data_IF_762224928939
#
_entry.id   IF_762224928939
#
_cell.length_a   1.000
_cell.length_b   1.000
_cell.length_c   1.000
_cell.angle_alpha   90.00
_cell.angle_beta   90.00
_cell.angle_gamma   90.00
#
_symmetry.space_group_name_H-M   'P 1'
#
loop_
_entity.id
_entity.type
_entity.pdbx_description
1 polymer ?
#
# COMPACT_ATOMS: atom_id res chain seq x y z
N UNK A 1 44.20 -12.85 -32.32
CA UNK A 1 43.59 -12.81 -33.09
C UNK A 1 42.62 -12.81 -32.96
N UNK A 2 41.75 -13.58 -31.56
CA UNK A 2 41.02 -13.71 -30.98
C UNK A 2 40.54 -12.87 -29.75
N UNK A 3 41.94 -12.81 -29.23
CA UNK A 3 42.17 -11.56 -28.12
C UNK A 3 42.29 -10.06 -28.86
N UNK A 4 42.78 -10.02 -29.66
CA UNK A 4 42.87 -8.38 -29.86
C UNK A 4 41.35 -8.00 -30.75
N UNK A 5 40.46 -8.95 -30.37
CA UNK A 5 39.19 -8.56 -31.26
C UNK A 5 38.39 -8.62 -29.78
N UNK A 6 38.31 -9.24 -28.92
CA UNK A 6 38.00 -9.51 -27.48
C UNK A 6 37.78 -8.31 -26.43
N UNK A 7 39.71 -7.52 -26.89
CA UNK A 7 39.74 -6.27 -26.10
C UNK A 7 38.94 -5.58 -26.21
N UNK A 8 39.30 -4.85 -27.02
CA UNK A 8 38.21 -3.16 -27.09
C UNK A 8 36.61 -3.29 -27.11
N UNK A 9 36.13 -4.54 -27.08
CA UNK A 9 34.72 -5.32 -26.90
C UNK A 9 34.62 -5.10 -25.19
N UNK A 10 35.70 -5.55 -24.67
CA UNK A 10 35.41 -6.04 -22.99
C UNK A 10 35.76 -4.16 -22.87
N UNK A 11 36.50 -3.67 -23.09
CA UNK A 11 37.52 -2.14 -22.78
C UNK A 11 36.24 -1.36 -22.58
N UNK A 12 34.87 -1.72 -23.99
CA UNK A 12 33.54 -0.60 -24.15
C UNK A 12 32.41 -1.50 -23.17
N UNK A 13 32.44 -2.10 -22.88
CA UNK A 13 31.38 -2.67 -21.89
C UNK A 13 32.14 -2.06 -20.06
N UNK A 14 33.27 -2.39 -19.94
CA UNK A 14 33.75 -2.02 -18.74
C UNK A 14 33.68 -0.33 -18.05
N UNK A 15 33.71 0.40 -19.25
CA UNK A 15 33.43 1.56 -20.12
C UNK A 15 32.58 2.67 -20.10
N UNK A 16 31.07 1.03 -20.35
CA UNK A 16 29.56 1.36 -20.00
C UNK A 16 29.76 1.23 -18.63
N UNK A 17 29.89 0.15 -18.04
CA UNK A 17 28.97 -0.20 -16.62
C UNK A 17 29.95 0.95 -15.79
N UNK A 18 31.38 1.35 -15.76
CA UNK A 18 31.38 2.59 -14.54
C UNK A 18 30.85 3.72 -14.67
N UNK A 19 30.55 4.24 -15.79
CA UNK A 19 29.39 5.45 -16.52
C UNK A 19 27.97 4.82 -15.94
N UNK A 20 27.50 3.55 -15.80
CA UNK A 20 26.21 3.57 -15.43
C UNK A 20 26.20 3.64 -14.14
N UNK A 21 27.51 3.01 -13.31
CA UNK A 21 27.50 3.14 -11.56
C UNK A 21 27.70 4.72 -11.16
N UNK A 22 28.06 5.59 -11.91
CA UNK A 22 28.55 6.69 -11.28
C UNK A 22 27.32 7.71 -11.39
N UNK A 23 26.41 7.13 -12.74
CA UNK A 23 24.90 7.80 -12.67
C UNK A 23 24.32 7.61 -12.34
N UNK A 24 23.91 5.99 -11.80
CA UNK A 24 23.10 5.68 -10.56
C UNK A 24 23.51 5.90 -9.29
N UNK A 25 24.83 6.57 -8.90
CA UNK A 25 25.23 6.54 -7.44
C UNK A 25 25.17 8.33 -7.12
N UNK A 26 25.08 9.13 -8.46
CA UNK A 26 24.62 10.54 -8.22
C UNK A 26 23.13 10.65 -8.19
N UNK A 27 21.86 9.63 -8.78
CA UNK A 27 20.73 9.39 -9.04
C UNK A 27 20.50 9.04 -7.41
N UNK A 28 20.70 7.90 -7.02
CA UNK A 28 21.03 7.22 -5.64
C UNK A 28 20.85 8.83 -4.51
N UNK A 29 21.83 9.26 -4.47
CA UNK A 29 22.51 10.73 -3.53
C UNK A 29 21.82 11.54 -3.95
N UNK A 30 20.86 12.23 -5.31
CA UNK A 30 19.66 12.91 -5.24
C UNK A 30 18.67 11.64 -4.35
N UNK A 31 18.31 11.00 -4.91
CA UNK A 31 17.03 10.78 -3.98
C UNK A 31 17.17 10.25 -2.65
N UNK A 32 18.05 9.82 -2.46
CA UNK A 32 18.40 10.10 -0.82
C UNK A 32 17.86 11.58 -0.07
N UNK A 33 18.10 12.79 -0.69
CA UNK A 33 17.83 14.20 -0.09
C UNK A 33 16.38 13.68 0.23
N UNK A 34 15.25 13.35 -1.10
CA UNK A 34 13.86 13.69 -0.63
C UNK A 34 12.93 12.14 -0.31
N UNK A 35 13.65 11.19 -0.51
CA UNK A 35 13.81 9.51 0.22
C UNK A 35 14.39 8.69 1.27
N UNK A 36 13.76 7.91 2.30
CA UNK A 36 14.56 7.40 2.78
C UNK A 36 14.74 5.64 1.84
N UNK A 37 15.82 5.69 1.41
CA UNK A 37 16.54 4.23 0.85
C UNK A 37 16.46 3.19 1.90
N UNK A 38 15.80 1.95 1.95
CA UNK A 38 15.56 0.98 3.24
C UNK A 38 16.72 -0.05 2.59
N UNK A 39 16.79 -0.07 1.52
CA UNK A 39 17.32 -1.92 1.19
C UNK A 39 19.01 -1.36 0.55
N UNK A 40 19.61 -0.86 1.43
CA UNK A 40 20.61 -0.53 1.41
C UNK A 40 21.52 -0.39 -0.21
N UNK A 41 20.83 0.74 -0.77
CA UNK A 41 20.89 0.57 -2.36
C UNK A 41 21.86 1.32 -2.53
N UNK A 42 22.42 2.27 -1.54
CA UNK A 42 23.75 3.37 -1.79
C UNK A 42 25.41 2.22 -1.58
N UNK A 43 24.78 1.34 -0.50
CA UNK A 43 26.32 0.89 0.08
C UNK A 43 26.32 -0.32 -0.92
N UNK A 44 25.44 -1.15 -1.67
CA UNK A 44 25.32 -2.07 -3.14
C UNK A 44 26.00 -0.80 -4.05
N UNK A 45 25.39 0.18 -4.82
CA UNK A 45 25.55 0.91 -5.72
C UNK A 45 27.46 1.04 -5.35
N UNK A 46 28.18 1.41 -4.64
CA UNK A 46 29.18 1.56 -3.80
C UNK A 46 30.13 -0.31 -3.71
N UNK A 47 29.53 -1.00 -3.64
CA UNK A 47 29.95 -2.30 -3.19
C UNK A 47 30.49 -2.61 -4.73
N UNK A 48 29.46 -2.06 -6.16
CA UNK A 48 29.24 -2.41 -7.16
C UNK A 48 30.65 -1.78 -8.13
N UNK A 49 30.73 -0.53 -7.81
CA UNK A 49 31.56 0.77 -7.80
C UNK A 49 33.09 -0.08 -7.80
N UNK A 50 33.53 -0.63 -6.15
CA UNK A 50 34.90 -1.33 -5.88
C UNK A 50 35.16 -2.51 -7.01
N UNK A 51 33.80 -3.39 -6.87
CA UNK A 51 34.17 -4.91 -7.84
C UNK A 51 34.35 -3.98 -9.31
N UNK A 52 33.47 -3.41 -9.96
CA UNK A 52 34.03 -2.46 -11.24
C UNK A 52 35.33 -2.06 -11.60
N UNK A 53 36.09 -1.02 -10.31
CA UNK A 53 37.77 -0.49 -10.32
C UNK A 53 38.22 -1.87 -10.14
N UNK A 54 38.28 -2.46 -9.46
CA UNK A 54 39.08 -4.15 -9.60
C UNK A 54 38.83 -5.16 -10.89
N UNK A 55 37.95 -5.13 -12.11
CA UNK A 55 37.55 -5.75 -12.98
C UNK A 55 38.73 -4.55 -13.70
N UNK A 56 38.53 -3.45 -13.60
CA UNK A 56 39.50 -2.38 -14.72
C UNK A 56 40.51 -2.11 -14.35
N UNK A 57 40.76 -2.48 -13.24
CA UNK A 57 42.74 -2.90 -12.58
C UNK A 57 42.60 -4.06 -12.96
N UNK A 58 42.17 -5.19 -13.28
CA UNK A 58 42.93 -6.48 -14.03
C UNK A 58 42.70 -6.31 -15.13
N UNK A 59 41.88 -6.00 -15.74
CA UNK A 59 41.43 -5.80 -17.58
C UNK A 59 43.30 -4.68 -17.62
N UNK A 60 43.27 -4.04 -17.00
CA UNK A 60 44.72 -3.12 -17.38
C UNK A 60 46.18 -3.85 -17.09
N UNK A 61 46.14 -5.20 -16.09
CA UNK A 61 47.12 -5.60 -16.35
C UNK A 61 47.08 -6.92 -17.36
N UNK A 62 46.33 -7.69 -17.51
CA UNK A 62 46.42 -8.52 -18.45
C UNK A 62 46.65 -7.81 -20.16
N UNK A 63 46.03 -6.74 -19.93
CA UNK A 63 45.89 -5.53 -21.11
C UNK A 63 48.28 -5.62 -21.40
N UNK A 64 48.62 -5.44 -20.30
CA UNK A 64 49.85 -4.80 -20.07
C UNK A 64 50.45 -6.29 -20.24
N UNK A 65 50.33 -7.43 -19.85
CA UNK A 65 50.97 -8.35 -19.81
C UNK A 65 51.10 -9.43 -21.33
N UNK A 66 49.76 -9.15 -21.95
CA UNK A 66 49.55 -9.22 -24.09
C UNK A 66 50.70 -8.33 -24.41
N UNK A 67 51.07 -7.15 -24.11
CA UNK A 67 51.60 -6.32 -24.72
C UNK A 67 53.51 -6.38 -24.45
N UNK A 68 53.53 -6.77 -23.24
CA UNK A 68 54.69 -7.44 -23.13
C UNK A 68 54.71 -8.88 -23.23
N UNK A 69 54.18 -9.30 -24.35
CA UNK A 69 54.86 -11.06 -24.59
C UNK A 69 55.12 -11.60 -23.83
N UNK A 70 54.35 -11.54 -22.38
CA UNK A 70 54.50 -13.09 -21.00
C UNK A 70 53.44 -13.58 -20.84
N UNK A 71 52.23 -12.99 -21.81
CA UNK A 71 50.81 -13.84 -21.66
C UNK A 71 50.55 -14.77 -22.25
N UNK A 72 50.32 -15.65 -21.60
CA UNK A 72 49.48 -17.21 -22.20
C UNK A 72 47.79 -17.14 -22.77
N UNK A 73 47.72 -16.55 -24.28
CA UNK A 73 47.07 -16.21 -24.97
C UNK A 73 45.38 -17.10 -24.25
N UNK A 74 45.47 -18.33 -24.02
CA UNK A 74 44.78 -19.37 -23.59
C UNK A 74 43.82 -19.08 -22.26
N UNK A 75 44.83 -18.62 -21.22
CA UNK A 75 44.56 -18.27 -19.99
C UNK A 75 43.66 -16.54 -20.01
N UNK A 76 44.21 -15.66 -20.93
CA UNK A 76 43.75 -14.64 -21.00
C UNK A 76 42.38 -14.72 -21.39
N UNK A 77 41.66 -15.57 -22.55
CA UNK A 77 40.87 -15.80 -23.35
C UNK A 77 39.39 -16.08 -22.11
N UNK A 78 40.09 -17.03 -21.02
CA UNK A 78 38.97 -17.36 -20.13
C UNK A 78 39.10 -16.03 -18.90
N UNK A 79 40.17 -15.41 -18.78
CA UNK A 79 39.79 -14.39 -17.99
C UNK A 79 38.83 -13.24 -18.68
N UNK A 80 38.99 -13.07 -20.14
CA UNK A 80 38.07 -12.21 -20.19
C UNK A 80 36.72 -12.71 -20.61
N UNK A 81 36.34 -13.81 -20.94
CA UNK A 81 34.88 -14.12 -20.65
C UNK A 81 34.91 -14.50 -19.36
N UNK A 82 35.09 -14.98 -18.32
CA UNK A 82 34.74 -14.88 -16.54
C UNK A 82 34.70 -13.08 -16.34
N UNK A 83 35.06 -12.28 -16.71
CA UNK A 83 34.80 -10.65 -16.07
C UNK A 83 33.65 -10.42 -17.68
N UNK A 84 33.60 -10.75 -18.16
CA UNK A 84 32.56 -10.73 -19.08
C UNK A 84 31.10 -11.34 -18.17
N UNK A 85 30.80 -12.21 -17.80
CA UNK A 85 30.13 -13.11 -17.04
C UNK A 85 29.65 -12.01 -15.53
N UNK A 86 31.15 -11.97 -14.88
CA UNK A 86 30.70 -11.05 -14.16
C UNK A 86 30.33 -9.49 -14.05
N UNK A 87 30.67 -8.93 -15.36
CA UNK A 87 30.20 -7.61 -15.46
C UNK A 87 28.23 -7.64 -16.03
N UNK A 88 28.64 -9.04 -16.73
CA UNK A 88 26.63 -9.10 -16.87
C UNK A 88 26.16 -9.41 -15.77
N UNK A 89 26.65 -9.87 -14.82
CA UNK A 89 25.62 -10.03 -13.45
C UNK A 89 25.58 -8.60 -12.79
N UNK A 90 27.11 -7.91 -12.50
CA UNK A 90 26.76 -6.34 -12.03
C UNK A 90 25.72 -5.29 -13.03
N UNK A 91 25.88 -5.40 -14.23
CA UNK A 91 24.57 -5.08 -14.91
C UNK A 91 23.39 -5.05 -14.93
N UNK A 92 22.88 -6.41 -14.21
CA UNK A 92 21.61 -6.91 -14.00
C UNK A 92 21.33 -6.32 -12.25
N UNK A 93 21.98 -6.08 -11.71
CA UNK A 93 22.31 -5.39 -10.58
C UNK A 93 21.86 -4.29 -10.11
N UNK A 94 22.62 -3.62 -11.10
CA UNK A 94 22.54 -2.06 -11.64
C UNK A 94 20.76 -1.84 -12.06
N UNK A 95 20.96 -2.42 -12.82
CA UNK A 95 19.16 -2.63 -13.43
C UNK A 95 18.20 -2.77 -12.22
N UNK A 96 18.24 -3.69 -11.71
CA UNK A 96 17.57 -4.02 -10.42
C UNK A 96 17.11 -2.88 -9.74
N UNK A 97 18.52 -2.28 -9.06
CA UNK A 97 18.44 -0.86 -8.05
C UNK A 97 17.37 0.36 -9.12
N UNK A 98 17.86 0.43 -10.05
CA UNK A 98 17.68 1.67 -11.18
C UNK A 98 15.97 1.22 -11.19
N UNK A 99 15.03 0.18 -11.10
CA UNK A 99 14.08 -0.31 -11.22
C UNK A 99 13.41 0.23 -10.26
N UNK A 100 14.04 -0.28 -8.81
CA UNK A 100 13.58 -0.03 -7.48
C UNK A 100 12.82 1.01 -6.98
N UNK A 101 14.25 2.11 -7.28
CA UNK A 101 14.49 3.83 -7.66
C UNK A 101 13.84 4.61 -8.32
N UNK A 102 13.53 3.95 -9.34
CA UNK A 102 12.62 4.77 -10.56
C UNK A 102 11.06 5.43 -10.19
N UNK A 103 10.94 3.74 -9.38
CA UNK A 103 9.35 3.74 -8.96
C UNK A 103 8.83 4.78 -8.06
N UNK A 104 9.89 5.36 -7.23
CA UNK A 104 9.72 6.10 -6.27
C UNK A 104 9.42 7.26 -5.95
N UNK A 105 9.44 8.39 -7.49
CA UNK A 105 8.33 9.86 -7.61
C UNK A 105 6.82 9.13 -8.30
N UNK A 106 6.82 8.60 -8.95
CA UNK A 106 5.63 7.75 -9.06
C UNK A 106 5.05 7.21 -8.38
N UNK A 107 5.29 6.38 -7.46
CA UNK A 107 5.01 5.89 -6.40
C UNK A 107 4.44 6.86 -5.14
N UNK A 108 5.06 8.52 -5.23
CA UNK A 108 4.29 9.29 -4.48
C UNK A 108 3.29 10.09 -4.88
N UNK A 109 3.18 10.28 -6.26
CA UNK A 109 2.28 11.22 -6.96
C UNK A 109 1.01 9.95 -6.95
N UNK A 110 0.94 8.40 -7.11
CA UNK A 110 -0.31 7.76 -6.61
C UNK A 110 -0.65 7.81 -5.05
N UNK A 111 0.67 7.81 -4.23
CA UNK A 111 0.33 7.59 -2.76
C UNK A 111 -0.48 9.00 -2.09
N UNK A 112 -0.35 10.34 -3.06
CA UNK A 112 -1.06 11.35 -2.50
C UNK A 112 -2.03 11.79 -3.43
N UNK A 113 -2.24 10.80 -4.07
CA UNK A 113 -3.57 10.73 -4.97
C UNK A 113 -4.68 9.55 -4.14
N UNK A 114 -4.06 9.17 -3.61
CA UNK A 114 -4.55 8.17 -2.67
C UNK A 114 -4.95 8.52 -1.47
N UNK A 115 -4.39 9.39 -1.17
CA UNK A 115 -4.76 10.18 0.45
C UNK A 115 -5.37 11.09 0.23
N UNK A 116 -5.69 11.56 -1.01
CA UNK A 116 -6.86 12.80 -1.50
C UNK A 116 -8.30 11.89 -1.63
N UNK A 117 -8.51 10.61 -2.15
CA UNK A 117 -9.28 9.62 -2.41
C UNK A 117 -9.98 9.25 -1.18
N UNK A 118 -8.77 8.88 0.12
CA UNK A 118 -9.38 8.58 1.15
C UNK A 118 -10.29 9.68 1.75
N UNK A 119 -9.72 10.90 1.82
CA UNK A 119 -10.34 11.77 2.26
C UNK A 119 -11.65 12.33 1.82
N UNK A 120 -12.10 11.81 0.35
CA UNK A 120 -13.10 12.17 -0.11
C UNK A 120 -14.31 10.72 0.29
N UNK A 121 -13.73 9.77 0.33
CA UNK A 121 -14.52 8.94 0.68
C UNK A 121 -14.78 8.73 2.19
N UNK A 122 -14.05 9.37 3.05
CA UNK A 122 -14.45 9.61 4.60
C UNK A 122 -15.65 10.78 4.40
N UNK A 123 -15.28 11.97 4.09
CA UNK A 123 -16.75 12.58 3.44
C UNK A 123 -17.75 12.15 2.95
N UNK A 124 -17.96 11.13 1.80
CA UNK A 124 -18.54 10.80 1.35
C UNK A 124 -19.73 9.65 2.40
N UNK A 125 -19.02 9.21 3.07
CA UNK A 125 -19.12 7.96 3.88
C UNK A 125 -19.80 9.10 5.15
N UNK A 126 -19.25 10.22 6.05
CA UNK A 126 -20.11 11.11 6.40
C UNK A 126 -21.68 11.68 5.78
N UNK A 127 -21.69 12.19 4.64
CA UNK A 127 -22.80 12.33 3.83
C UNK A 127 -23.68 11.32 4.44
N UNK A 128 -23.30 10.35 3.99
CA UNK A 128 -24.34 9.19 4.05
C UNK A 128 -25.49 9.24 5.13
N UNK A 129 -24.45 8.86 6.20
CA UNK A 129 -25.12 8.71 7.70
C UNK A 129 -26.10 10.21 7.69
N UNK A 130 -25.35 11.35 7.58
CA UNK A 130 -26.35 12.46 7.36
C UNK A 130 -27.27 12.56 6.60
N UNK A 131 -27.47 11.56 5.47
CA UNK A 131 -28.88 11.67 4.71
C UNK A 131 -30.07 10.96 5.25
N UNK A 132 -29.59 9.53 6.13
CA UNK A 132 -30.53 8.90 6.91
C UNK A 132 -30.86 9.43 8.12
N UNK A 133 -30.60 10.74 8.58
CA UNK A 133 -31.44 11.30 9.96
C UNK A 133 -31.54 10.62 10.93
N UNK A 134 -30.56 9.96 11.54
CA UNK A 134 -30.38 8.86 12.28
C UNK A 134 -29.96 9.53 13.75
N UNK A 135 -30.77 9.18 14.57
CA UNK A 135 -31.09 10.20 16.15
C UNK A 135 -29.35 10.42 16.79
N UNK A 136 -28.30 9.09 16.83
CA UNK A 136 -27.49 9.14 17.01
C UNK A 136 -26.14 8.33 16.53
N UNK A 137 -25.07 8.02 16.78
CA UNK A 137 -23.82 6.81 16.13
C UNK A 137 -23.36 5.70 17.42
N UNK A 138 -23.66 4.50 16.92
CA UNK A 138 -23.15 3.64 18.17
C UNK A 138 -21.83 4.15 18.62
N UNK A 139 -21.30 4.17 19.65
CA UNK A 139 -20.41 4.66 20.03
C UNK A 139 -18.66 3.65 19.54
N UNK A 140 -19.10 2.59 19.22
CA UNK A 140 -18.13 1.88 18.43
C UNK A 140 -17.55 2.06 17.50
N UNK A 141 -18.67 2.53 16.75
CA UNK A 141 -18.80 3.35 14.89
C UNK A 141 -17.78 4.63 15.47
N UNK A 142 -17.98 5.20 15.80
CA UNK A 142 -17.48 6.57 16.24
C UNK A 142 -16.01 6.79 16.43
N UNK A 143 -15.82 5.63 17.37
CA UNK A 143 -13.96 5.30 17.63
C UNK A 143 -13.53 4.76 16.46
N UNK A 144 -14.23 3.81 15.52
CA UNK A 144 -13.51 3.50 14.00
C UNK A 144 -13.53 4.73 12.91
N UNK A 145 -14.78 5.61 13.02
CA UNK A 145 -14.19 6.77 11.99
C UNK A 145 -13.22 7.88 12.57
N UNK A 146 -12.83 8.02 13.90
CA UNK A 146 -11.81 8.68 14.41
C UNK A 146 -10.53 8.19 14.43
N UNK A 147 -10.65 6.75 14.45
CA UNK A 147 -9.37 6.09 14.19
C UNK A 147 -8.46 6.15 12.68
N UNK A 148 -9.81 6.07 12.20
CA UNK A 148 -9.72 5.99 10.31
C UNK A 148 -8.89 7.61 10.09
N UNK A 149 -9.85 8.32 10.31
CA UNK A 149 -9.74 10.01 10.52
C UNK A 149 -8.11 10.35 11.15
N UNK A 150 -7.16 9.61 12.03
CA UNK A 150 -6.07 9.83 12.71
C UNK A 150 -5.56 9.35 11.62
N UNK A 151 -5.41 8.33 11.68
CA UNK A 151 -5.01 7.40 9.91
C UNK A 151 -4.37 8.18 8.70
N UNK A 152 -5.19 9.04 8.16
CA UNK A 152 -5.43 9.68 7.16
C UNK A 152 -4.48 10.84 7.23
N UNK A 153 -4.61 11.58 8.44
CA UNK A 153 -4.08 12.70 9.29
C UNK A 153 -2.50 12.47 9.50
N UNK A 154 -2.22 10.95 9.93
CA UNK A 154 -0.61 10.67 9.89
C UNK A 154 -0.24 10.48 8.75
N UNK A 155 -1.28 10.16 7.63
CA UNK A 155 -0.67 9.37 6.61
C UNK A 155 -0.28 10.84 5.45
N UNK A 156 -0.90 11.81 5.63
CA UNK A 156 -0.32 13.25 5.01
C UNK A 156 0.77 13.78 5.82
N UNK A 157 0.93 13.38 7.15
CA UNK A 157 2.09 13.86 7.84
C UNK A 157 3.20 13.44 7.46
N UNK A 158 3.10 12.21 6.78
CA UNK A 158 4.09 11.31 6.71
C UNK A 158 4.43 11.92 5.30
N UNK A 159 3.89 11.70 4.30
CA UNK A 159 3.67 12.12 2.83
C UNK A 159 4.52 13.99 2.94
N UNK A 160 4.03 14.41 3.63
CA UNK A 160 4.25 15.92 3.80
C UNK A 160 6.00 16.05 4.72
N UNK A 161 6.38 15.19 4.82
CA UNK A 161 7.94 14.58 5.34
C UNK A 161 9.04 15.63 4.57
N UNK A 162 10.17 16.17 4.90
CA UNK A 162 11.36 16.33 3.47
C UNK A 162 12.28 15.11 3.34
N UNK A 163 11.96 14.20 4.22
CA UNK A 163 12.19 12.19 3.62
C UNK A 163 11.11 11.27 4.13
N UNK A 164 10.58 11.14 2.90
CA UNK A 164 9.65 10.09 2.42
C UNK A 164 9.90 9.08 2.61
N UNK A 165 9.07 7.83 3.79
CA UNK A 165 9.53 6.76 3.49
C UNK A 165 8.75 6.13 2.22
N UNK A 166 8.93 5.50 1.16
CA UNK A 166 7.99 4.99 0.38
C UNK A 166 7.68 3.77 0.67
N UNK A 167 8.13 2.89 1.17
CA UNK A 167 7.59 1.37 1.90
C UNK A 167 6.76 1.43 2.90
N UNK A 168 7.09 2.52 3.86
CA UNK A 168 6.32 2.41 4.83
C UNK A 168 4.79 3.05 4.71
N UNK A 169 4.94 4.63 3.78
CA UNK A 169 3.54 4.45 3.01
C UNK A 169 2.79 3.81 2.04
N UNK A 170 3.53 2.76 1.63
CA UNK A 170 2.61 1.86 0.71
C UNK A 170 1.86 1.29 1.40
N UNK A 171 2.64 0.28 2.49
CA UNK A 171 2.12 -0.27 3.25
C UNK A 171 0.78 0.32 4.47
N UNK A 172 1.13 1.50 4.72
CA UNK A 172 0.18 2.24 5.61
C UNK A 172 -1.30 2.60 4.72
N UNK A 173 -1.06 2.97 3.21
CA UNK A 173 -1.92 2.95 2.30
C UNK A 173 -3.08 1.74 2.23
N UNK A 174 -2.39 0.39 1.94
CA UNK A 174 -2.78 -0.99 2.19
C UNK A 174 -3.71 -0.55 3.16
N UNK A 175 -3.03 -0.56 4.62
CA UNK A 175 -3.76 -0.45 5.97
C UNK A 175 -5.13 0.42 5.69
N UNK A 176 -5.03 1.63 5.82
CA UNK A 176 -6.31 2.88 5.28
C UNK A 176 -7.22 2.26 4.23
N UNK A 177 -6.57 1.53 3.23
CA UNK A 177 -7.96 0.94 2.26
C UNK A 177 -8.21 -0.03 2.94
N UNK A 178 -7.69 -0.58 3.51
CA UNK A 178 -8.89 -2.10 4.40
C UNK A 178 -9.96 -1.33 5.22
N UNK A 179 -9.11 -0.22 6.32
CA UNK A 179 -9.83 0.57 6.95
C UNK A 179 -11.40 1.21 6.70
N UNK A 180 -11.18 2.10 5.66
CA UNK A 180 -12.18 2.31 4.60
C UNK A 180 -13.42 1.48 4.45
N UNK A 181 -12.96 0.49 3.58
CA UNK A 181 -13.46 -0.83 3.07
C UNK A 181 -14.33 -1.42 4.76
N UNK A 182 -13.86 -1.20 5.47
CA UNK A 182 -14.61 -1.72 6.74
C UNK A 182 -15.33 -0.70 7.09
N UNK A 183 -15.03 0.60 7.13
CA UNK A 183 -15.50 1.30 7.73
C UNK A 183 -17.41 1.07 6.71
N UNK A 184 -16.92 1.71 5.71
CA UNK A 184 -17.87 2.00 4.31
C UNK A 184 -18.94 0.37 4.65
N UNK A 185 -18.38 -0.91 5.03
CA UNK A 185 -19.39 -1.82 5.13
C UNK A 185 -20.08 -1.87 6.84
N UNK A 186 -19.39 -1.02 7.37
CA UNK A 186 -19.99 -0.60 9.05
C UNK A 186 -21.42 0.02 8.84
N UNK A 187 -20.99 1.51 8.14
CA UNK A 187 -21.92 2.29 7.85
C UNK A 187 -23.27 1.90 6.84
N UNK A 188 -23.08 1.02 6.10
CA UNK A 188 -24.11 0.21 5.22
C UNK A 188 -24.72 -0.52 6.03
N UNK A 189 -24.15 -1.88 7.38
CA UNK A 189 -25.07 -2.28 8.03
C UNK A 189 -25.59 -1.33 9.04
N UNK A 190 -25.05 -0.91 9.35
CA UNK A 190 -25.99 0.81 10.46
C UNK A 190 -27.13 0.78 9.72
N UNK A 191 -26.87 2.39 8.36
CA UNK A 191 -28.35 2.44 7.82
C UNK A 191 -29.01 1.12 7.58
N UNK A 192 -28.64 0.09 6.96
CA UNK A 192 -29.80 -1.07 7.05
C UNK A 192 -30.19 -1.47 8.09
N UNK A 193 -29.62 -1.50 9.70
CA UNK A 193 -30.44 -2.18 10.79
C UNK A 193 -31.16 -0.90 11.02
N UNK A 194 -30.78 0.59 10.88
CA UNK A 194 -32.00 1.33 11.03
C UNK A 194 -33.09 1.42 10.46
N UNK A 195 -33.03 1.32 9.00
CA UNK A 195 -34.17 1.38 8.24
C UNK A 195 -35.21 0.43 8.34
N UNK A 196 -34.13 -0.83 8.22
CA UNK A 196 -34.87 -2.16 9.03
C UNK A 196 -35.71 -2.01 10.59
N UNK A 197 -35.09 -1.75 11.03
CA UNK A 197 -35.67 -0.90 12.35
C UNK A 197 -37.28 -0.15 12.43
N UNK A 198 -37.28 0.94 11.82
CA UNK A 198 -38.21 1.89 11.18
C UNK A 198 -39.36 0.75 10.92
N UNK A 199 -39.00 0.26 9.46
CA UNK A 199 -39.60 -0.41 8.95
C UNK A 199 -40.75 -1.73 10.26
N UNK A 200 -39.62 -2.33 10.96
CA UNK A 200 -40.40 -3.42 11.95
C UNK A 200 -41.38 -2.70 12.87
N UNK A 201 -40.84 -1.37 13.28
CA UNK A 201 -41.41 -0.52 13.71
C UNK A 201 -42.81 0.16 13.50
N UNK A 202 -42.80 0.50 12.35
CA UNK A 202 -44.18 0.85 11.33
C UNK A 202 -45.04 -0.37 11.67
N UNK A 203 -44.80 -1.25 10.99
CA UNK A 203 -45.78 -2.88 11.43
C UNK A 203 -46.15 -3.21 12.16
N UNK A 204 -45.42 -3.41 13.98
CA UNK A 204 -45.12 -3.50 14.94
C UNK A 204 -46.34 -2.46 16.03
N UNK A 205 -46.66 -1.30 14.77
CA UNK A 205 -47.41 -0.22 15.60
C UNK A 205 -48.77 -0.80 15.00
N UNK A 206 -48.60 -1.33 14.33
CA UNK A 206 -50.24 -1.95 13.41
C UNK A 206 -50.96 -2.74 14.71
N UNK A 207 -50.51 -3.64 15.32
CA UNK A 207 -50.31 -4.73 16.23
C UNK A 207 -50.28 -4.50 17.66
N UNK A 208 -49.71 -3.52 18.13
CA UNK A 208 -49.72 -2.29 19.31
C UNK A 208 -51.10 -2.83 20.08
N UNK A 209 -52.21 -2.45 19.53
CA UNK A 209 -53.21 -2.35 20.31
C UNK A 209 -53.91 -3.99 20.64
N UNK A 210 -53.40 -4.65 19.91
CA UNK A 210 -54.36 -5.97 19.75
C UNK A 210 -53.50 -7.41 20.26
N UNK A 211 -51.71 -7.09 20.51
CA UNK A 211 -51.28 -8.11 20.89
C UNK A 211 -50.28 -7.97 22.11
N UNK A 212 -50.57 -8.13 23.34
CA UNK A 212 -49.59 -7.15 24.58
C UNK A 212 -47.92 -7.61 24.00
N UNK A 213 -47.48 -8.54 23.81
CA UNK A 213 -45.75 -8.79 23.40
C UNK A 213 -45.52 -8.02 22.91
N UNK A 214 -46.19 -7.90 21.65
CA UNK A 214 -45.52 -7.12 20.41
C UNK A 214 -45.59 -5.09 21.12
N UNK A 215 -46.66 -4.73 21.93
CA UNK A 215 -46.41 -3.39 22.93
C UNK A 215 -45.27 -3.57 23.30
N UNK A 216 -44.83 -4.65 24.05
CA UNK A 216 -43.27 -4.97 25.54
C UNK A 216 -42.48 -4.54 24.28
N UNK A 217 -41.81 -5.60 23.56
CA UNK A 217 -41.29 -5.54 22.16
C UNK A 217 -40.96 -4.32 21.58
N UNK A 218 -42.33 -3.55 21.20
CA UNK A 218 -41.97 -1.87 20.01
C UNK A 218 -41.19 -1.15 21.82
N UNK A 219 -41.54 -1.07 22.82
CA UNK A 219 -41.30 -0.16 24.01
C UNK A 219 -39.51 -0.25 23.91
N UNK A 220 -39.00 -1.97 24.44
CA UNK A 220 -37.64 -2.06 24.24
C UNK A 220 -37.31 -1.53 23.32
N UNK A 221 -37.51 -1.96 22.33
CA UNK A 221 -36.79 -1.42 20.56
C UNK A 221 -36.45 -0.35 20.75
N UNK A 222 -37.86 0.61 21.54
CA UNK A 222 -37.83 2.07 20.96
C UNK A 222 -36.20 2.50 21.90
N UNK A 223 -36.17 2.22 23.16
CA UNK A 223 -34.72 2.33 24.34
C UNK A 223 -33.55 1.98 23.71
N UNK A 224 -33.71 0.91 23.32
CA UNK A 224 -32.05 0.25 22.35
C UNK A 224 -32.10 1.14 20.82
N UNK A 225 -32.98 1.70 20.42
CA UNK A 225 -33.02 2.72 19.39
C UNK A 225 -32.79 3.92 19.65
N UNK A 226 -33.12 4.13 21.01
CA UNK A 226 -32.23 6.25 21.75
C UNK A 226 -31.12 5.55 22.69
N UNK A 227 -30.42 4.12 22.91
CA UNK A 227 -29.08 4.27 23.04
C UNK A 227 -28.33 3.57 21.51
N UNK A 228 -28.95 3.71 20.82
CA UNK A 228 -28.08 4.05 19.16
C UNK A 228 -27.78 2.54 19.27
N UNK A 229 -28.55 1.21 19.58
CA UNK A 229 -28.27 -0.15 19.07
C UNK A 229 -29.55 -0.69 18.68
N UNK A 230 -28.99 -0.22 17.37
CA UNK A 230 -30.39 -0.17 15.81
C UNK A 230 -30.00 -2.00 15.63
N UNK A 231 -29.45 -2.82 15.88
CA UNK A 231 -29.59 -3.95 15.68
C UNK A 231 -29.97 -4.67 16.79
N UNK A 232 -29.73 -4.45 17.84
CA UNK A 232 -30.63 -5.03 18.66
C UNK A 232 -32.57 -4.67 18.91
N UNK A 233 -32.85 -3.28 18.68
CA UNK A 233 -33.83 -3.04 18.17
C UNK A 233 -34.76 -3.89 16.93
N UNK A 234 -33.37 -3.89 16.12
CA UNK A 234 -34.68 -5.01 14.85
C UNK A 234 -34.71 -6.28 15.13
N UNK A 235 -34.07 -7.28 15.96
CA UNK A 235 -33.79 -7.98 16.54
C UNK A 235 -35.34 -8.63 17.56
N UNK A 236 -35.32 -7.65 18.16
CA UNK A 236 -36.20 -7.28 19.55
C UNK A 236 -37.77 -7.62 18.47
N UNK A 237 -37.60 -6.57 17.70
CA UNK A 237 -38.94 -6.18 16.80
C UNK A 237 -39.29 -7.43 15.92
N UNK A 238 -38.31 -8.08 15.26
CA UNK A 238 -38.32 -9.33 14.69
C UNK A 238 -38.95 -10.61 15.08
N UNK A 239 -38.35 -10.67 16.47
CA UNK A 239 -38.80 -11.78 17.28
C UNK A 239 -39.66 -11.93 17.67
N UNK A 240 -40.44 -10.65 17.98
CA UNK A 240 -41.75 -10.76 18.36
C UNK A 240 -42.37 -10.75 17.61
N UNK A 241 -42.74 -10.33 16.05
CA UNK A 241 -43.57 -10.28 14.99
C UNK A 241 -43.51 -11.92 14.44
N UNK A 242 -42.30 -12.44 14.51
CA UNK A 242 -42.62 -14.08 13.75
C UNK A 242 -42.82 -14.57 14.75
N UNK A 243 -42.97 -14.44 16.47
CA UNK A 243 -44.05 -15.06 17.50
C UNK A 243 -45.78 -15.06 17.28
N UNK A 244 -46.20 -13.71 16.56
CA UNK A 244 -47.66 -13.58 16.31
C UNK A 244 -47.85 -13.95 14.75
N UNK A 245 -47.06 -14.04 13.54
CA UNK A 245 -47.25 -14.51 12.59
C UNK A 245 -46.17 -15.23 11.86
N UNK A 246 -45.87 -16.28 11.90
CA UNK A 246 -44.86 -17.14 11.46
C UNK A 246 -44.50 -16.73 9.96
N UNK A 247 -43.89 -16.39 9.29
CA UNK A 247 -43.34 -16.05 8.11
C UNK A 247 -43.48 -14.21 7.33
N UNK A 248 -43.83 -13.62 8.61
CA UNK A 248 -43.95 -12.18 8.31
C UNK A 248 -42.49 -11.55 7.98
N UNK A 249 -41.36 -11.99 8.75
CA UNK A 249 -39.72 -12.00 7.57
C UNK A 249 -39.60 -11.34 6.29
N UNK A 250 -40.55 -12.50 5.91
CA UNK A 250 -40.68 -12.82 4.09
C UNK A 250 -41.59 -11.86 3.47
N UNK A 251 -42.31 -11.02 3.87
CA UNK A 251 -43.25 -10.17 3.39
C UNK A 251 -43.15 -8.41 3.34
N UNK A 252 -41.90 -8.29 4.06
CA UNK A 252 -41.27 -6.93 3.73
C UNK A 252 -39.97 -6.66 3.01
#
# INVERSE_FOLDING_TARGET
KRVDAAAPDLRQFIDHALRQNRELQTELDHLNQSYTLNHNEIKIAKDLKTQLDSIDANYIKDTDAIEAGKAVYSDVIERFDATKDELTAIEKQQVQINQAVAGLKKGEIVANKQAENFELDMRNIKHEILRHHLPGLPQDYVSQVKHVTAEIEQLNHDLDQVKINMDAIAKFLVKIASDIDALKKATSALIDAAGLTEELMQYANRYKTTVKPVAEAVHQATESYMQFDYKQAADTLATALEQTEAGSYKKV
#
